data_IF_419918080390
#
_entry.id   IF_419918080390
#
_cell.length_a   1.000
_cell.length_b   1.000
_cell.length_c   1.000
_cell.angle_alpha   90.00
_cell.angle_beta   90.00
_cell.angle_gamma   90.00
#
_symmetry.space_group_name_H-M   'P 1'
#
loop_
_entity.id
_entity.type
_entity.pdbx_description
1 polymer ?
#
# COMPACT_ATOMS: atom_id res chain seq x y z
N UNK A 1 32.80 5.28 -21.85
CA UNK A 1 31.45 4.78 -21.53
C UNK A 1 30.83 6.71 -20.40
N UNK A 2 29.80 7.18 -20.89
CA UNK A 2 29.48 8.69 -19.98
C UNK A 2 29.03 7.69 -18.83
N UNK A 3 29.02 8.30 -17.29
CA UNK A 3 28.58 7.91 -16.38
C UNK A 3 26.96 7.45 -16.33
N UNK A 4 26.19 8.22 -17.03
CA UNK A 4 24.84 7.72 -17.12
C UNK A 4 24.27 6.62 -18.13
N UNK A 5 25.11 6.10 -18.65
CA UNK A 5 25.71 4.83 -19.15
C UNK A 5 25.54 3.52 -18.64
N UNK A 6 26.81 3.81 -17.90
CA UNK A 6 27.31 3.08 -16.62
C UNK A 6 26.00 2.62 -15.56
N UNK A 7 25.30 3.44 -15.56
CA UNK A 7 24.39 3.90 -13.94
C UNK A 7 22.91 3.06 -14.36
N UNK A 8 22.52 3.46 -15.52
CA UNK A 8 21.63 3.13 -16.44
C UNK A 8 21.89 1.09 -16.32
N UNK A 9 22.88 0.84 -17.09
CA UNK A 9 23.42 -0.85 -17.05
C UNK A 9 23.66 -1.42 -16.03
N UNK A 10 24.08 -0.87 -14.87
CA UNK A 10 24.27 -1.20 -13.72
C UNK A 10 22.94 -1.54 -13.04
N UNK A 11 22.11 -0.79 -13.33
CA UNK A 11 20.36 -0.54 -12.52
C UNK A 11 19.52 -1.60 -13.45
N UNK A 12 19.83 -1.34 -14.54
CA UNK A 12 19.00 -2.64 -15.37
C UNK A 12 19.78 -4.11 -15.08
N UNK A 13 21.20 -4.52 -14.76
CA UNK A 13 21.69 -5.36 -14.17
C UNK A 13 21.12 -6.06 -12.47
N UNK A 14 21.12 -4.97 -11.80
CA UNK A 14 20.06 -5.10 -10.52
C UNK A 14 18.61 -5.42 -10.59
N UNK A 15 17.96 -4.77 -11.24
CA UNK A 15 16.70 -5.15 -11.79
C UNK A 15 16.21 -6.38 -12.38
N UNK A 16 17.33 -6.88 -13.42
CA UNK A 16 16.46 -7.65 -14.09
C UNK A 16 17.50 -9.30 -13.58
N UNK A 17 18.45 -8.95 -12.29
CA UNK A 17 19.58 -9.36 -11.93
C UNK A 17 20.71 -10.27 -13.28
N UNK A 18 20.72 -9.30 -14.31
CA UNK A 18 21.34 -9.52 -15.42
C UNK A 18 23.11 -9.48 -15.00
N UNK A 19 24.24 -9.70 -15.73
CA UNK A 19 25.76 -9.48 -15.51
C UNK A 19 26.55 -8.61 -16.61
N UNK A 20 25.42 -7.85 -17.26
CA UNK A 20 25.93 -7.44 -18.46
C UNK A 20 27.20 -6.16 -18.32
N UNK A 21 27.17 -5.67 -16.85
CA UNK A 21 28.02 -4.66 -16.43
C UNK A 21 29.84 -5.15 -16.23
N UNK A 22 29.43 -6.65 -15.51
CA UNK A 22 30.80 -7.06 -14.74
C UNK A 22 31.83 -6.86 -15.70
N UNK A 23 31.79 -6.98 -16.96
CA UNK A 23 33.71 -6.83 -17.38
C UNK A 23 34.00 -5.31 -17.20
N UNK A 24 32.98 -4.29 -16.99
CA UNK A 24 33.38 -3.12 -16.96
C UNK A 24 33.50 -2.71 -15.20
N UNK A 25 33.03 -3.64 -14.40
CA UNK A 25 33.24 -3.10 -12.98
C UNK A 25 34.88 -3.41 -12.39
N UNK A 26 35.34 -2.48 -12.17
CA UNK A 26 36.91 -2.56 -11.41
C UNK A 26 36.50 -2.67 -9.81
N UNK A 27 36.89 -3.83 -9.55
CA UNK A 27 36.82 -4.31 -7.87
C UNK A 27 38.15 -4.34 -7.31
N UNK A 28 38.40 -4.48 -6.15
CA UNK A 28 39.74 -4.42 -5.49
C UNK A 28 39.88 -6.03 -5.38
N UNK A 29 41.58 -5.74 -5.76
CA UNK A 29 42.24 -7.18 -5.75
C UNK A 29 42.12 -8.00 -4.46
N UNK A 30 40.96 -9.25 -4.85
CA UNK A 30 40.63 -10.53 -4.02
C UNK A 30 39.54 -10.69 -3.81
N UNK A 31 38.77 -9.82 -4.91
CA UNK A 31 37.21 -9.66 -4.95
C UNK A 31 36.84 -9.89 -6.52
N UNK A 32 35.55 -10.61 -6.80
CA UNK A 32 35.29 -11.22 -7.66
C UNK A 32 34.02 -10.13 -8.23
N UNK A 33 33.94 -9.83 -9.56
CA UNK A 33 32.73 -8.45 -9.90
C UNK A 33 31.45 -9.30 -9.88
N UNK A 34 31.32 -10.76 -10.56
CA UNK A 34 30.36 -11.19 -10.66
C UNK A 34 29.51 -11.36 -9.31
N UNK A 35 30.09 -11.62 -8.08
CA UNK A 35 30.43 -11.88 -6.84
C UNK A 35 29.61 -10.14 -5.94
N UNK A 36 30.10 -9.40 -6.21
CA UNK A 36 29.95 -8.25 -5.48
C UNK A 36 28.63 -7.50 -6.19
N UNK A 37 28.55 -8.06 -7.67
CA UNK A 37 26.97 -7.43 -8.43
C UNK A 37 25.62 -8.54 -7.37
N UNK A 38 26.15 -9.54 -7.50
CA UNK A 38 25.38 -10.21 -6.95
C UNK A 38 24.85 -9.93 -5.54
N UNK A 39 25.83 -9.74 -4.63
CA UNK A 39 25.46 -8.83 -3.13
C UNK A 39 24.66 -7.60 -3.09
N UNK A 40 24.73 -6.93 -4.47
CA UNK A 40 23.70 -5.52 -4.78
C UNK A 40 22.54 -6.28 -4.82
N UNK A 41 22.56 -7.26 -6.07
CA UNK A 41 20.97 -7.52 -6.53
C UNK A 41 20.09 -8.17 -5.19
N UNK A 42 20.89 -8.97 -4.50
CA UNK A 42 20.17 -9.51 -3.56
C UNK A 42 19.88 -8.64 -2.29
N UNK A 43 20.88 -7.02 -1.85
CA UNK A 43 20.62 -6.36 -0.98
C UNK A 43 18.97 -5.33 -1.30
N UNK A 44 19.46 -5.38 -2.94
CA UNK A 44 17.89 -4.60 -3.38
C UNK A 44 16.98 -5.17 -3.11
N UNK A 45 16.39 -6.49 -3.35
CA UNK A 45 15.47 -7.66 -2.93
C UNK A 45 15.09 -7.49 -1.88
N UNK A 46 15.90 -7.33 -0.74
CA UNK A 46 15.70 -7.63 0.51
C UNK A 46 15.19 -6.02 0.99
N UNK A 47 15.88 -5.06 0.61
CA UNK A 47 15.10 -3.88 0.80
C UNK A 47 13.66 -3.64 0.33
N UNK A 48 13.21 -4.28 -0.67
CA UNK A 48 11.95 -4.09 -1.73
C UNK A 48 11.12 -4.37 -0.48
N UNK A 49 11.37 -5.85 -0.11
CA UNK A 49 10.13 -6.73 1.03
C UNK A 49 10.52 -6.42 2.02
N UNK A 50 11.70 -5.30 3.00
CA UNK A 50 11.61 -4.28 4.16
C UNK A 50 11.12 -3.56 4.39
N UNK A 51 10.57 -2.91 2.86
CA UNK A 51 10.04 -1.72 2.53
C UNK A 51 8.18 -1.92 2.43
N UNK A 52 8.26 -3.16 2.08
CA UNK A 52 6.96 -3.86 2.13
C UNK A 52 6.18 -4.36 3.69
N UNK A 53 7.02 -4.65 4.24
CA UNK A 53 6.67 -4.60 5.93
C UNK A 53 6.76 -3.87 6.53
N UNK A 54 7.39 -2.18 5.92
CA UNK A 54 7.23 -1.45 6.94
C UNK A 54 5.67 -0.76 6.68
N UNK A 55 5.12 -1.00 4.98
CA UNK A 55 3.82 -0.09 4.71
C UNK A 55 2.91 -1.50 4.67
N UNK A 56 3.21 -2.47 5.26
CA UNK A 56 1.99 -3.19 5.95
C UNK A 56 2.28 -4.27 6.97
N UNK A 57 2.77 -3.40 8.09
CA UNK A 57 2.84 -4.32 9.32
C UNK A 57 2.19 -5.36 9.69
N UNK A 58 0.71 -5.08 9.47
CA UNK A 58 -0.95 -6.03 10.02
C UNK A 58 -1.10 -6.62 8.78
N UNK A 59 -0.70 -6.88 7.99
CA UNK A 59 -0.66 -7.98 7.46
C UNK A 59 0.51 -8.80 7.18
N UNK A 60 1.70 -8.38 7.66
CA UNK A 60 2.59 -9.62 7.88
C UNK A 60 2.41 -9.88 9.38
N UNK A 61 2.06 -9.27 10.20
CA UNK A 61 1.38 -10.10 11.66
C UNK A 61 0.08 -10.86 11.44
N UNK A 62 -0.44 -11.00 10.16
CA UNK A 62 -1.70 -11.31 9.91
C UNK A 62 -1.26 -12.78 9.06
N UNK A 63 0.10 -12.64 8.35
CA UNK A 63 0.70 -13.84 7.49
C UNK A 63 1.65 -14.65 7.75
N UNK A 64 2.25 -14.11 8.88
CA UNK A 64 3.33 -14.61 9.55
C UNK A 64 5.01 -14.09 8.61
N UNK A 65 6.01 -14.22 8.97
CA UNK A 65 7.18 -13.99 8.46
C UNK A 65 7.31 -14.89 7.20
N UNK A 66 7.19 -15.69 7.23
CA UNK A 66 7.78 -17.00 6.22
C UNK A 66 6.52 -16.68 5.21
N UNK A 67 5.60 -17.14 5.45
CA UNK A 67 4.17 -16.49 4.45
C UNK A 67 4.24 -14.92 3.46
N UNK A 68 4.81 -14.23 4.38
CA UNK A 68 4.95 -12.83 4.08
C UNK A 68 6.10 -12.78 2.90
N UNK A 69 7.25 -13.53 3.42
CA UNK A 69 8.37 -13.33 2.48
C UNK A 69 8.48 -13.97 1.34
N UNK A 70 7.83 -14.86 1.22
CA UNK A 70 7.00 -15.78 0.19
C UNK A 70 6.12 -15.26 -0.83
N UNK A 71 4.85 -14.69 -0.44
CA UNK A 71 4.52 -13.66 -1.07
C UNK A 71 4.82 -12.07 -1.25
N UNK A 72 6.10 -11.87 -0.76
CA UNK A 72 6.61 -10.77 -1.16
C UNK A 72 7.44 -10.51 -2.67
N UNK A 73 7.95 -11.85 -2.46
CA UNK A 73 9.16 -12.22 -3.60
C UNK A 73 8.17 -12.33 -4.71
N UNK A 74 6.99 -13.29 -4.93
CA UNK A 74 6.06 -13.53 -5.87
C UNK A 74 5.39 -11.83 -6.17
N UNK A 75 5.01 -11.65 -5.88
CA UNK A 75 4.39 -10.05 -5.73
C UNK A 75 5.34 -9.24 -6.32
N UNK A 76 7.06 -9.11 -6.25
CA UNK A 76 8.00 -8.53 -6.67
C UNK A 76 8.56 -9.19 -8.59
N UNK A 77 8.28 -10.41 -8.71
CA UNK A 77 8.68 -11.34 -9.32
C UNK A 77 7.29 -10.91 -10.44
N UNK A 78 6.34 -10.52 -10.40
CA UNK A 78 4.87 -10.18 -11.03
C UNK A 78 5.42 -8.61 -11.43
N UNK A 79 5.63 -7.48 -10.28
CA UNK A 79 5.62 -5.93 -10.28
C UNK A 79 6.58 -5.78 -10.13
N UNK A 80 7.39 -5.68 -10.52
CA UNK A 80 9.34 -5.46 -10.45
C UNK A 80 9.01 -4.21 -10.06
N UNK A 81 9.85 -3.40 -8.90
CA UNK A 81 10.32 -1.96 -8.81
C UNK A 81 10.57 -1.22 -10.52
N UNK A 82 10.03 -0.22 -10.75
CA UNK A 82 10.48 0.73 -12.00
C UNK A 82 10.65 1.79 -11.81
N UNK A 83 9.89 2.24 -10.08
CA UNK A 83 10.35 3.66 -9.91
C UNK A 83 11.38 3.99 -9.24
N UNK A 84 12.61 5.04 -8.87
CA UNK A 84 12.80 5.38 -7.72
C UNK A 84 11.97 5.70 -6.45
N UNK A 85 10.95 6.15 -6.73
CA UNK A 85 9.91 6.05 -5.31
C UNK A 85 9.24 5.01 -4.40
N UNK A 86 10.31 4.84 -3.10
CA UNK A 86 9.57 3.91 -2.49
C UNK A 86 8.28 3.64 -2.08
N UNK A 87 7.10 5.11 -2.33
CA UNK A 87 5.61 4.98 -1.85
C UNK A 87 4.98 4.13 -3.47
N UNK A 88 6.09 4.10 -4.29
CA UNK A 88 5.32 3.15 -5.07
C UNK A 88 5.31 1.92 -5.38
N UNK A 89 6.23 1.45 -4.39
CA UNK A 89 6.56 -0.46 -4.11
C UNK A 89 5.53 -1.02 -3.49
N UNK A 90 4.84 -0.75 -3.08
CA UNK A 90 3.53 -1.32 -2.14
C UNK A 90 2.80 -1.09 -3.23
N UNK A 91 1.93 -0.05 -4.04
CA UNK A 91 1.10 0.28 -4.46
C UNK A 91 -0.07 -0.90 -5.36
N UNK A 92 0.73 -1.82 -6.11
CA UNK A 92 0.10 -2.71 -6.43
C UNK A 92 -0.29 -4.24 -5.61
N UNK A 93 0.05 -3.98 -4.18
CA UNK A 93 -0.41 -5.15 -3.33
C UNK A 93 -1.45 -5.54 -3.23
N UNK A 94 -2.43 -4.82 -2.87
CA UNK A 94 -3.74 -4.96 -2.76
C UNK A 94 -4.48 -6.00 -4.02
N UNK A 95 -3.84 -5.38 -5.41
CA UNK A 95 -4.67 -6.17 -6.18
C UNK A 95 -4.35 -7.21 -7.02
N UNK A 96 -2.71 -7.43 -6.33
CA UNK A 96 -1.78 -8.41 -6.64
C UNK A 96 -2.78 -9.88 -5.19
N UNK A 97 -2.71 -9.59 -4.01
CA UNK A 97 -3.48 -10.36 -3.44
C UNK A 97 -4.89 -10.65 -3.99
N UNK A 98 -5.60 -9.88 -4.62
CA UNK A 98 -7.13 -10.33 -4.83
C UNK A 98 -7.34 -10.75 -6.26
N UNK A 99 -6.16 -10.95 -6.79
CA UNK A 99 -6.30 -11.79 -8.47
C UNK A 99 -5.01 -13.03 -8.36
N UNK A 100 -4.03 -13.25 -7.15
CA UNK A 100 -3.12 -14.14 -7.43
C UNK A 100 -3.63 -15.60 -6.62
N UNK A 101 -3.44 -16.54 -7.59
CA UNK A 101 -3.98 -17.67 -7.38
C UNK A 101 -3.97 -18.54 -6.18
N UNK A 102 -2.70 -18.12 -4.82
CA UNK A 102 -2.13 -18.37 -3.58
C UNK A 102 -2.94 -17.71 -2.65
N UNK A 103 -3.70 -16.62 -2.94
CA UNK A 103 -3.93 -15.53 -2.21
C UNK A 103 -5.57 -15.31 -1.70
N UNK A 104 -5.77 -14.85 -3.37
CA UNK A 104 -7.51 -14.50 -3.54
C UNK A 104 -8.40 -15.07 -2.90
N UNK A 105 -8.63 -16.30 -2.35
CA UNK A 105 -9.53 -17.12 -1.78
C UNK A 105 -9.07 -16.63 -0.22
N UNK A 106 -8.59 -15.56 0.22
CA UNK A 106 -8.30 -15.03 1.69
C UNK A 106 -8.71 -13.92 1.59
N UNK A 107 -10.22 -13.45 1.19
CA UNK A 107 -10.13 -11.54 1.07
C UNK A 107 -9.56 -10.91 2.07
N UNK A 108 -9.72 -11.43 3.45
CA UNK A 108 -8.71 -10.65 4.21
C UNK A 108 -7.70 -9.87 4.03
N UNK A 109 -6.57 -11.35 3.40
CA UNK A 109 -5.54 -9.96 2.83
C UNK A 109 -5.86 -9.16 1.85
N UNK A 110 -6.37 -9.16 1.23
CA UNK A 110 -6.04 -8.37 -0.15
C UNK A 110 -7.11 -6.53 1.12
N UNK A 111 -7.96 -6.92 1.91
CA UNK A 111 -8.56 -5.95 2.34
C UNK A 111 -7.88 -5.06 3.24
N UNK A 112 -7.19 -5.96 4.41
CA UNK A 112 -6.49 -5.60 5.00
C UNK A 112 -5.02 -4.61 4.47
N UNK A 113 -4.54 -4.79 3.34
CA UNK A 113 -3.60 -4.70 2.27
C UNK A 113 -4.28 -3.33 1.36
N UNK A 114 -5.26 -3.23 1.81
CA UNK A 114 -5.99 -1.97 1.07
C UNK A 114 -6.45 -0.80 2.19
N UNK A 115 -6.56 -1.59 3.22
CA UNK A 115 -7.03 -0.54 4.41
C UNK A 115 -5.26 0.04 4.89
N UNK A 116 -4.44 -0.54 5.15
CA UNK A 116 -3.21 -0.33 5.35
C UNK A 116 -2.47 0.88 3.81
N UNK A 117 -3.02 0.66 2.87
CA UNK A 117 -2.77 1.61 2.26
C UNK A 117 -3.55 2.51 1.59
N UNK A 118 -4.74 3.15 1.73
CA UNK A 118 -5.34 3.93 1.82
C UNK A 118 -5.31 4.79 3.29
N UNK A 119 -4.51 4.38 4.07
CA UNK A 119 -4.13 4.85 5.56
C UNK A 119 -3.16 5.85 5.16
N UNK A 120 -1.82 5.24 4.57
CA UNK A 120 -0.56 5.86 3.86
C UNK A 120 -0.95 7.53 2.73
N UNK A 121 -2.07 6.41 2.14
CA UNK A 121 -2.38 7.25 0.72
C UNK A 121 -3.03 8.44 1.21
N UNK A 122 -3.96 8.80 2.03
CA UNK A 122 -4.78 9.77 2.93
C UNK A 122 -3.25 10.54 3.74
N UNK A 123 -2.87 9.94 3.93
CA UNK A 123 -1.44 10.95 4.80
C UNK A 123 -0.53 11.92 4.02
N UNK A 124 -0.59 11.24 2.71
CA UNK A 124 0.09 12.04 1.81
C UNK A 124 -0.82 12.95 0.66
N UNK A 125 -1.89 12.40 1.06
CA UNK A 125 -2.52 13.17 0.01
C UNK A 125 -2.26 15.00 -0.02
N UNK A 126 -2.64 15.61 -1.06
CA UNK A 126 -2.87 17.15 -0.59
C UNK A 126 -3.77 18.13 0.06
N UNK A 127 -3.05 19.34 0.58
CA UNK A 127 -4.05 19.99 1.39
C UNK A 127 -4.77 20.69 1.04
N UNK A 128 -6.26 20.47 1.52
CA UNK A 128 -7.41 20.76 1.23
C UNK A 128 -7.55 21.89 2.51
N UNK A 129 -8.76 22.99 2.15
CA UNK A 129 -9.69 23.78 3.09
C UNK A 129 -10.79 23.27 3.59
N UNK A 130 -10.43 22.20 4.27
CA UNK A 130 -11.78 21.99 5.05
C UNK A 130 -13.12 22.81 5.19
N UNK A 131 -13.79 22.74 4.50
CA UNK A 131 -15.44 23.54 5.30
C UNK A 131 -15.25 23.49 6.39
N UNK A 132 -15.76 24.18 7.44
CA UNK A 132 -16.13 24.28 8.18
C UNK A 132 -17.81 24.33 8.92
N UNK A 133 -17.80 24.45 10.01
CA UNK A 133 -19.55 24.70 10.36
C UNK A 133 -19.38 26.13 10.25
N UNK A 134 -18.70 27.15 10.39
CA UNK A 134 -18.71 28.37 10.05
C UNK A 134 -19.19 28.96 8.82
N UNK A 135 -18.53 28.03 7.74
CA UNK A 135 -18.64 27.86 6.14
C UNK A 135 -19.96 27.58 5.75
N UNK A 136 -20.78 26.70 6.69
CA UNK A 136 -21.92 26.07 6.21
C UNK A 136 -22.75 26.94 6.61
N UNK A 137 -22.85 28.12 8.47
CA UNK A 137 -23.97 28.64 8.83
C UNK A 137 -23.96 30.12 7.84
N UNK A 138 -22.64 30.00 6.80
CA UNK A 138 -23.21 31.64 5.95
C UNK A 138 -23.96 31.23 4.55
N UNK A 139 -24.03 29.62 4.34
CA UNK A 139 -25.07 29.28 3.30
C UNK A 139 -26.37 29.76 3.32
N UNK A 140 -26.41 31.12 3.17
CA UNK A 140 -28.20 31.39 2.88
C UNK A 140 -29.25 30.20 1.91
N UNK A 141 -30.80 30.43 2.77
CA UNK A 141 -31.42 29.40 2.06
C UNK A 141 -31.59 28.96 0.36
N UNK A 142 -31.39 30.22 -0.52
CA UNK A 142 -31.55 30.35 -2.28
C UNK A 142 -30.23 29.26 -2.82
N UNK A 143 -28.91 29.39 -1.58
CA UNK A 143 -27.51 28.56 -2.27
C UNK A 143 -28.13 26.91 -1.58
N UNK A 144 -28.74 26.65 -0.50
CA UNK A 144 -28.78 25.03 -0.24
C UNK A 144 -29.55 24.12 -1.12
N UNK A 145 -30.22 24.72 -2.04
CA UNK A 145 -31.04 23.67 -3.49
C UNK A 145 -29.84 23.36 -4.32
N UNK A 146 -28.63 24.20 -4.74
CA UNK A 146 -27.84 23.93 -5.73
C UNK A 146 -26.60 23.75 -5.00
N UNK A 147 -26.59 23.26 -3.48
CA UNK A 147 -25.08 23.43 -2.77
C UNK A 147 -25.06 21.95 -3.08
N UNK A 148 -22.95 21.49 -3.26
CA UNK A 148 -22.86 20.73 -3.74
C UNK A 148 -21.58 20.41 -3.10
N UNK A 149 -21.60 19.07 -1.93
CA UNK A 149 -20.61 18.81 -0.78
C UNK A 149 -19.76 17.75 -1.73
N UNK A 150 -18.47 18.50 -1.73
CA UNK A 150 -17.21 17.91 -2.27
C UNK A 150 -16.48 17.38 -1.02
N UNK A 151 -15.88 15.94 -1.44
CA UNK A 151 -15.37 15.19 -0.84
C UNK A 151 -14.05 15.62 -0.45
N UNK A 152 -13.61 15.71 1.05
CA UNK A 152 -11.77 15.97 1.11
C UNK A 152 -10.80 14.98 -0.08
N UNK A 153 -9.57 15.60 -1.14
CA UNK A 153 -8.71 14.60 -1.38
C UNK A 153 -8.28 13.44 -0.61
N UNK A 154 -8.10 14.07 0.45
CA UNK A 154 -7.54 13.10 2.15
C UNK A 154 -8.80 12.13 2.79
N UNK A 155 -9.69 11.90 1.67
CA UNK A 155 -10.40 11.32 2.39
C UNK A 155 -10.66 9.57 1.30
N UNK A 156 -11.08 8.18 1.22
CA UNK A 156 -10.75 7.52 1.02
C UNK A 156 -11.93 6.39 1.71
N UNK A 157 -12.64 5.43 0.75
CA UNK A 157 -13.68 4.23 1.25
C UNK A 157 -13.20 3.09 0.81
N UNK A 158 -12.83 2.25 1.81
CA UNK A 158 -12.70 0.59 1.95
C UNK A 158 -13.48 -0.24 1.85
N UNK A 159 -13.72 -1.26 0.62
CA UNK A 159 -14.96 -2.02 0.95
C UNK A 159 -14.58 -3.17 1.73
N UNK A 160 -15.10 -3.86 2.39
CA UNK A 160 -14.63 -5.26 3.20
C UNK A 160 -16.03 -6.22 2.75
N UNK A 161 -15.75 -7.52 2.29
CA UNK A 161 -16.83 -8.73 2.13
C UNK A 161 -16.44 -10.08 3.04
N UNK A 162 -15.26 -9.39 3.74
CA UNK A 162 -14.62 -10.71 4.74
C UNK A 162 -14.64 -9.92 5.98
N UNK A 163 -14.40 -10.50 7.56
CA UNK A 163 -14.19 -9.73 8.64
C UNK A 163 -12.61 -8.97 8.72
N UNK A 164 -11.84 -8.67 7.85
CA UNK A 164 -10.70 -8.42 7.56
C UNK A 164 -10.55 -7.35 8.00
N UNK A 165 -11.66 -6.32 9.00
CA UNK A 165 -11.23 -5.27 9.57
C UNK A 165 -11.37 -5.43 10.81
N UNK A 166 -12.29 -6.40 11.38
CA UNK A 166 -11.92 -6.77 12.87
C UNK A 166 -10.14 -7.54 13.40
N UNK A 167 -10.49 -8.37 12.17
CA UNK A 167 -8.64 -8.93 11.99
C UNK A 167 -7.99 -8.08 12.19
N UNK A 168 -7.59 -7.12 11.15
CA UNK A 168 -6.95 -6.19 11.16
C UNK A 168 -7.05 -4.98 12.77
N UNK A 169 -8.17 -4.57 13.21
CA UNK A 169 -8.45 -4.00 14.54
C UNK A 169 -7.73 -4.90 15.43
N UNK A 170 -7.87 -6.36 15.43
CA UNK A 170 -7.50 -7.07 16.98
C UNK A 170 -5.76 -7.01 16.75
N UNK A 171 -5.42 -7.70 15.38
CA UNK A 171 -3.42 -6.93 15.10
C UNK A 171 -3.24 -6.08 15.76
N UNK A 172 -4.04 -4.70 15.35
CA UNK A 172 -3.27 -3.51 15.36
C UNK A 172 -3.09 -2.93 16.87
N UNK A 173 -3.82 -3.86 17.59
CA UNK A 173 -4.24 -3.94 18.87
C UNK A 173 -3.39 -4.95 19.72
N UNK A 174 -2.34 -5.73 19.51
CA UNK A 174 -1.43 -6.90 19.60
C UNK A 174 -2.73 -7.72 20.21
N UNK A 175 -3.52 -7.79 19.99
CA UNK A 175 -4.78 -9.54 20.44
C UNK A 175 -4.94 -10.20 19.60
N UNK A 176 -5.29 -11.19 19.96
CA UNK A 176 -5.43 -12.36 18.99
C UNK A 176 -6.51 -11.95 17.88
N UNK A 177 -6.77 -12.07 16.44
CA UNK A 177 -7.63 -12.26 15.74
C UNK A 177 -8.62 -12.99 15.98
N UNK A 178 -9.90 -12.75 15.36
CA UNK A 178 -11.07 -13.83 15.31
C UNK A 178 -10.83 -14.66 14.16
N UNK A 179 -11.28 -15.87 13.75
CA UNK A 179 -10.91 -16.73 12.29
C UNK A 179 -11.69 -15.85 11.33
N UNK A 180 -11.07 -15.91 10.60
CA UNK A 180 -11.75 -15.52 9.19
C UNK A 180 -12.88 -15.58 8.20
N UNK A 181 -13.89 -14.72 8.56
CA UNK A 181 -15.07 -15.18 8.35
C UNK A 181 -15.66 -14.44 6.98
N UNK A 182 -16.42 -14.69 6.48
CA UNK A 182 -17.32 -13.53 5.13
C UNK A 182 -18.35 -13.02 5.66
N UNK A 183 -18.37 -11.54 5.75
CA UNK A 183 -19.73 -10.63 6.00
C UNK A 183 -21.33 -11.88 5.06
N UNK A 184 -21.94 -11.49 5.65
CA UNK A 184 -23.41 -11.59 5.60
C UNK A 184 -23.77 -9.96 4.51
N UNK A 185 -23.50 -8.62 4.78
CA UNK A 185 -23.14 -7.53 4.28
C UNK A 185 -22.10 -7.05 3.89
N UNK A 186 -21.84 -6.12 3.14
CA UNK A 186 -20.19 -5.75 2.99
C UNK A 186 -19.95 -4.68 3.47
N UNK A 187 -19.43 -4.41 4.50
CA UNK A 187 -18.66 -3.77 5.77
C UNK A 187 -17.99 -2.14 4.52
N UNK A 188 -18.00 -1.15 5.07
CA UNK A 188 -17.13 -0.04 4.40
C UNK A 188 -16.69 0.83 5.67
N UNK A 189 -15.06 0.89 5.75
CA UNK A 189 -14.10 1.94 6.67
C UNK A 189 -13.94 3.22 5.59
N UNK A 190 -14.11 4.23 6.17
CA UNK A 190 -14.13 5.38 5.81
C UNK A 190 -12.50 5.97 6.43
N UNK A 191 -11.47 6.34 5.35
CA UNK A 191 -10.56 6.83 5.85
C UNK A 191 -9.90 7.97 5.50
N UNK A 192 -9.13 9.14 6.43
CA UNK A 192 -9.10 10.28 6.46
C UNK A 192 -8.37 10.96 6.80
N UNK A 193 -7.27 11.83 6.69
CA UNK A 193 -6.84 12.90 6.97
C UNK A 193 -7.03 13.70 7.87
N UNK A 194 -7.05 13.53 9.49
CA UNK A 194 -7.56 15.04 10.22
C UNK A 194 -6.22 15.51 10.90
N UNK A 195 -5.96 16.72 10.37
CA UNK A 195 -4.82 17.37 10.68
C UNK A 195 -3.70 16.33 9.76
N UNK A 196 -2.49 16.24 10.97
CA UNK A 196 -1.06 15.49 9.86
C UNK A 196 -1.83 14.11 10.43
N UNK A 197 -2.92 13.56 10.90
CA UNK A 197 -2.88 12.13 11.29
C UNK A 197 -4.27 11.07 10.62
N UNK A 198 -3.83 10.08 10.05
CA UNK A 198 -5.00 9.26 9.34
C UNK A 198 -5.63 8.83 10.46
N UNK A 199 -7.16 8.61 10.23
CA UNK A 199 -7.99 8.14 10.65
C UNK A 199 -8.62 7.37 10.09
N UNK A 200 -9.21 6.27 10.79
CA UNK A 200 -10.68 5.35 10.27
C UNK A 200 -11.79 4.72 10.91
N UNK A 201 -12.72 4.32 10.47
CA UNK A 201 -13.63 4.37 11.56
C UNK A 201 -14.76 3.30 10.19
N UNK A 202 -15.27 2.34 10.94
CA UNK A 202 -16.40 2.28 10.53
C UNK A 202 -17.84 3.08 9.82
N UNK A 203 -18.16 2.65 8.06
CA UNK A 203 -19.26 3.23 8.11
C UNK A 203 -20.62 3.00 8.76
N UNK A 204 -21.65 3.37 8.75
CA UNK A 204 -23.50 2.57 9.02
C UNK A 204 -23.63 2.67 7.10
N UNK A 205 -24.43 1.73 7.09
CA UNK A 205 -25.32 1.75 5.86
C UNK A 205 -25.47 2.93 5.49
N UNK A 206 -26.53 3.49 6.06
CA UNK A 206 -27.13 4.90 5.35
C UNK A 206 -25.82 5.81 4.99
N UNK A 207 -24.77 5.96 5.62
CA UNK A 207 -23.72 6.84 5.35
C UNK A 207 -23.05 6.46 4.21
N UNK A 208 -22.52 5.13 4.34
CA UNK A 208 -21.45 4.30 3.15
C UNK A 208 -22.74 4.53 1.40
N UNK A 209 -23.96 4.57 2.36
CA UNK A 209 -25.06 5.09 0.54
C UNK A 209 -24.90 6.24 0.28
N UNK A 210 -24.99 7.44 1.40
CA UNK A 210 -24.52 8.67 0.83
C UNK A 210 -23.33 9.37 0.20
N UNK A 211 -21.99 8.34 0.96
CA UNK A 211 -20.63 8.99 0.64
C UNK A 211 -20.68 8.32 -0.68
N UNK A 212 -21.03 7.28 -1.31
CA UNK A 212 -20.67 6.97 -2.56
C UNK A 212 -21.46 6.90 -3.68
N UNK A 213 -22.64 7.98 -3.41
CA UNK A 213 -23.58 8.95 -4.09
C UNK A 213 -23.23 10.41 -4.38
N UNK A 214 -22.08 10.78 -3.73
CA UNK A 214 -21.51 12.08 -3.77
C UNK A 214 -20.55 12.26 -4.57
#
# INVERSE_FOLDING_TARGET
MRLSELQARMQADILARSTGIVPRLKVPSGTDAARRLGVYQDAYKLRLIDMLATYHPVLLAYMGDAAFNTMANAYFDKFPSSHANARNVARRLPIFLKVAINYHHIAALAEIASLERAIEDVFDAPDSNIASLADLQQVGPQSVETMQIILAPAMEIVSFTSNGYDIFLALKQETTPPPHEQLEEPANVLVWRSEENSRFRLLAAEEAMLLKEA
#
